data_IF_724813641443
#
_entry.id   IF_724813641443
#
_cell.length_a   1.000
_cell.length_b   1.000
_cell.length_c   1.000
_cell.angle_alpha   90.00
_cell.angle_beta   90.00
_cell.angle_gamma   90.00
#
_symmetry.space_group_name_H-M   'P 1'
#
loop_
_entity.id
_entity.type
_entity.pdbx_description
1 polymer ?
#
# COMPACT_ATOMS: atom_id res chain seq x y z
N UNK A 1 -69.63 50.68 54.46
CA UNK A 1 -68.74 51.52 55.30
C UNK A 1 -67.85 50.58 56.30
N UNK A 2 -66.64 50.17 56.22
CA UNK A 2 -65.34 49.57 57.58
C UNK A 2 -64.86 48.58 56.54
N UNK A 3 -63.35 48.47 56.34
CA UNK A 3 -62.44 48.93 56.73
C UNK A 3 -61.42 48.17 56.21
N UNK A 4 -60.47 48.37 55.56
CA UNK A 4 -59.02 48.03 54.71
C UNK A 4 -58.31 47.32 55.89
N UNK A 5 -58.01 45.97 56.20
CA UNK A 5 -57.04 45.77 57.43
C UNK A 5 -55.61 45.34 56.82
N UNK A 6 -54.16 45.25 56.58
CA UNK A 6 -53.56 44.43 55.79
C UNK A 6 -52.98 43.30 57.22
N UNK A 7 -52.44 42.26 56.39
CA UNK A 7 -51.72 40.97 57.47
C UNK A 7 -50.59 40.95 56.31
N UNK A 8 -49.79 41.23 56.98
CA UNK A 8 -48.09 40.54 56.98
C UNK A 8 -48.08 39.35 56.97
N UNK A 9 -48.30 38.29 55.84
CA UNK A 9 -47.75 36.91 56.08
C UNK A 9 -45.96 36.77 55.66
N UNK A 10 -45.23 36.89 56.16
CA UNK A 10 -43.66 36.57 56.06
C UNK A 10 -43.96 34.94 55.20
N UNK A 11 -43.32 35.31 54.20
CA UNK A 11 -42.98 33.72 53.01
C UNK A 11 -41.63 33.19 54.33
N UNK A 12 -42.02 32.30 54.97
CA UNK A 12 -40.98 31.55 54.97
C UNK A 12 -40.22 30.71 54.31
N UNK A 13 -38.74 31.12 53.28
CA UNK A 13 -38.36 30.24 52.23
C UNK A 13 -37.82 29.19 52.50
N UNK A 14 -38.96 27.82 52.90
CA UNK A 14 -38.85 26.84 53.16
C UNK A 14 -37.36 26.16 51.83
N UNK A 15 -36.06 26.46 52.41
CA UNK A 15 -35.26 25.88 51.51
C UNK A 15 -35.23 24.28 50.99
N UNK A 16 -35.57 24.09 50.01
CA UNK A 16 -36.05 22.83 49.50
C UNK A 16 -34.58 21.78 49.86
N UNK A 17 -34.74 20.47 49.98
CA UNK A 17 -33.94 19.52 50.48
C UNK A 17 -33.33 19.10 49.63
N UNK A 18 -31.88 19.01 49.59
CA UNK A 18 -30.78 18.08 48.49
C UNK A 18 -32.08 16.84 48.50
N UNK A 19 -32.66 15.88 49.10
CA UNK A 19 -32.72 14.65 48.89
C UNK A 19 -34.10 14.72 48.37
N UNK A 20 -35.52 16.02 48.47
CA UNK A 20 -36.50 16.16 47.66
C UNK A 20 -36.18 16.41 46.01
N UNK A 21 -35.01 17.01 45.77
CA UNK A 21 -35.13 17.53 44.39
C UNK A 21 -34.47 16.36 43.93
N UNK A 22 -33.49 15.41 44.57
CA UNK A 22 -33.11 13.49 43.98
C UNK A 22 -34.07 12.66 43.99
N UNK A 23 -34.87 12.96 44.53
CA UNK A 23 -36.68 12.24 44.25
C UNK A 23 -37.25 12.30 43.39
N UNK A 24 -37.71 13.90 43.10
CA UNK A 24 -37.67 14.06 42.05
C UNK A 24 -37.53 14.21 40.55
N UNK A 25 -36.45 14.43 40.62
CA UNK A 25 -35.89 13.90 39.35
C UNK A 25 -35.38 12.71 38.92
N UNK A 26 -35.54 11.68 40.34
CA UNK A 26 -35.27 10.65 39.81
C UNK A 26 -37.42 10.05 39.42
N UNK A 27 -37.63 10.22 40.02
CA UNK A 27 -38.83 10.33 39.67
C UNK A 27 -39.57 10.51 38.43
N UNK A 28 -39.07 11.45 38.29
CA UNK A 28 -39.15 12.42 36.52
C UNK A 28 -38.47 11.83 35.72
N UNK A 29 -37.68 11.17 35.92
CA UNK A 29 -36.86 10.50 34.69
C UNK A 29 -37.14 8.96 34.78
N UNK A 30 -37.45 8.45 35.39
CA UNK A 30 -38.16 6.71 35.45
C UNK A 30 -40.11 7.48 34.59
N UNK A 31 -41.21 8.58 35.00
CA UNK A 31 -42.01 9.00 34.56
C UNK A 31 -41.78 9.13 32.84
N UNK A 32 -41.05 10.25 32.68
CA UNK A 32 -40.02 10.37 31.41
C UNK A 32 -39.86 9.45 30.37
N UNK A 33 -39.41 8.72 30.77
CA UNK A 33 -39.19 7.12 29.97
C UNK A 33 -40.18 6.53 30.06
N UNK A 34 -41.05 5.85 30.95
CA UNK A 34 -42.08 5.57 30.54
C UNK A 34 -43.65 6.01 29.40
N UNK A 35 -43.70 7.57 29.77
CA UNK A 35 -44.74 8.40 28.70
C UNK A 35 -43.83 8.19 27.34
N UNK A 36 -42.92 8.25 27.17
CA UNK A 36 -42.15 8.24 25.45
C UNK A 36 -42.47 6.27 24.92
N UNK A 37 -42.77 5.67 25.94
CA UNK A 37 -43.09 4.22 25.28
C UNK A 37 -44.64 4.20 24.77
N UNK A 38 -45.31 5.29 25.93
CA UNK A 38 -46.84 5.50 25.82
C UNK A 38 -47.61 6.59 24.89
N UNK A 39 -46.14 7.45 24.17
CA UNK A 39 -46.99 8.25 23.52
C UNK A 39 -47.19 8.08 22.37
N UNK A 40 -46.82 6.69 21.70
CA UNK A 40 -47.58 5.66 20.54
C UNK A 40 -47.49 4.52 20.09
N UNK A 41 -47.86 3.75 21.08
CA UNK A 41 -48.17 2.54 21.00
C UNK A 41 -48.93 1.76 19.71
N UNK A 42 -49.58 2.96 18.94
CA UNK A 42 -50.11 2.28 17.90
C UNK A 42 -48.76 1.98 16.68
N UNK A 43 -47.91 3.32 16.56
CA UNK A 43 -47.35 3.12 15.64
C UNK A 43 -45.89 1.78 15.72
N UNK A 44 -45.78 1.39 16.86
CA UNK A 44 -44.52 0.62 17.85
C UNK A 44 -45.59 -1.34 17.18
N UNK A 45 -46.67 -1.25 17.51
CA UNK A 45 -47.63 -2.40 16.32
C UNK A 45 -47.22 -2.66 15.40
N UNK A 46 -47.52 -1.12 14.76
CA UNK A 46 -47.42 -1.19 13.18
C UNK A 46 -46.02 -1.65 12.74
N UNK A 47 -44.91 -1.09 13.13
CA UNK A 47 -43.43 -1.70 13.06
C UNK A 47 -43.80 -2.47 13.05
N UNK A 48 -43.74 -3.74 14.13
CA UNK A 48 -43.73 -5.23 14.21
C UNK A 48 -44.30 -5.63 12.86
N UNK A 49 -45.39 -5.23 12.43
CA UNK A 49 -46.16 -6.21 11.71
C UNK A 49 -45.77 -5.84 10.59
N UNK A 50 -44.98 -5.05 9.83
CA UNK A 50 -44.27 -4.46 8.49
C UNK A 50 -43.21 -5.48 9.10
N UNK A 51 -42.23 -5.48 10.19
CA UNK A 51 -41.45 -6.16 10.03
C UNK A 51 -41.76 -8.34 9.88
N UNK A 52 -42.71 -8.30 10.51
CA UNK A 52 -43.09 -9.93 10.30
C UNK A 52 -43.45 -10.28 8.62
N UNK A 53 -44.38 -9.23 8.34
CA UNK A 53 -44.48 -9.38 6.83
C UNK A 53 -43.29 -9.23 5.49
N UNK A 54 -42.34 -8.70 5.88
CA UNK A 54 -41.20 -8.26 5.57
C UNK A 54 -40.20 -9.72 5.55
N UNK A 55 -40.40 -10.31 6.63
CA UNK A 55 -39.73 -11.85 7.06
C UNK A 55 -40.44 -12.99 5.93
N UNK A 56 -42.20 -12.79 6.27
CA UNK A 56 -42.69 -13.78 5.18
C UNK A 56 -43.05 -13.75 3.62
N UNK A 57 -42.34 -12.51 2.86
CA UNK A 57 -42.26 -11.85 1.62
C UNK A 57 -40.68 -12.53 1.73
N UNK A 58 -39.95 -12.57 2.07
CA UNK A 58 -38.92 -13.07 2.26
C UNK A 58 -38.84 -14.14 2.31
N UNK A 59 -38.88 -14.86 2.70
CA UNK A 59 -39.25 -16.33 2.77
C UNK A 59 -40.32 -17.15 1.55
N UNK A 60 -41.44 -16.48 1.00
CA UNK A 60 -41.73 -16.97 -0.47
C UNK A 60 -40.89 -16.40 -1.46
N UNK A 61 -39.83 -15.23 -1.48
CA UNK A 61 -38.84 -14.50 -2.47
C UNK A 61 -37.95 -15.96 -2.67
N UNK A 62 -37.16 -16.48 -1.40
CA UNK A 62 -36.22 -17.10 -1.50
C UNK A 62 -36.45 -18.32 -1.93
N UNK A 63 -37.54 -19.25 -1.33
CA UNK A 63 -38.27 -20.36 -2.05
C UNK A 63 -38.40 -20.23 -3.95
N UNK A 64 -39.15 -19.31 -4.24
CA UNK A 64 -39.41 -18.93 -5.34
C UNK A 64 -37.83 -18.98 -6.39
N UNK A 65 -36.93 -18.33 -5.61
CA UNK A 65 -35.73 -18.36 -6.37
C UNK A 65 -35.02 -19.71 -6.24
N UNK A 66 -34.90 -20.46 -5.38
CA UNK A 66 -34.52 -21.73 -5.56
C UNK A 66 -35.72 -22.57 -6.27
N UNK A 67 -36.55 -22.61 -6.86
CA UNK A 67 -37.69 -22.91 -7.62
C UNK A 67 -36.74 -22.77 -9.06
N UNK A 68 -36.42 -21.15 -9.06
CA UNK A 68 -35.73 -20.77 -10.42
C UNK A 68 -34.79 -21.70 -10.54
N UNK A 69 -33.73 -21.49 -9.53
CA UNK A 69 -32.51 -22.26 -9.75
C UNK A 69 -32.80 -23.66 -10.19
N UNK A 70 -33.10 -24.30 -9.31
CA UNK A 70 -33.44 -25.72 -10.19
C UNK A 70 -34.40 -25.96 -11.54
N UNK A 71 -34.85 -25.11 -11.79
CA UNK A 71 -35.57 -24.82 -13.25
C UNK A 71 -34.95 -23.74 -14.00
N UNK A 72 -33.66 -24.08 -14.04
CA UNK A 72 -32.59 -23.07 -15.57
C UNK A 72 -33.03 -21.95 -15.19
N UNK A 73 -33.44 -21.23 -14.16
CA UNK A 73 -34.49 -19.97 -14.34
C UNK A 73 -35.51 -19.73 -14.80
N UNK A 74 -36.22 -20.91 -14.65
CA UNK A 74 -37.64 -20.42 -15.11
C UNK A 74 -38.59 -20.93 -13.85
N UNK A 75 -39.51 -20.08 -13.23
CA UNK A 75 -40.39 -20.14 -12.18
C UNK A 75 -41.26 -21.35 -12.66
N UNK A 76 -41.02 -22.43 -11.94
CA UNK A 76 -41.53 -23.89 -12.50
C UNK A 76 -42.99 -23.77 -11.64
N UNK A 77 -43.90 -23.29 -12.36
CA UNK A 77 -45.18 -23.02 -11.26
C UNK A 77 -46.44 -22.96 -12.69
N UNK A 78 -47.55 -23.03 -12.55
CA UNK A 78 -48.97 -21.86 -13.26
C UNK A 78 -48.36 -20.55 -13.83
N UNK A 79 -49.14 -20.29 -15.09
CA UNK A 79 -48.50 -19.06 -15.04
C UNK A 79 -49.53 -17.89 -14.21
N UNK A 80 -48.53 -17.32 -13.65
CA UNK A 80 -48.68 -15.89 -12.50
C UNK A 80 -49.17 -14.94 -13.42
N UNK A 81 -50.73 -14.57 -12.81
CA UNK A 81 -51.36 -13.32 -13.40
C UNK A 81 -50.71 -11.97 -13.80
N UNK A 82 -51.05 -11.19 -14.51
CA UNK A 82 -49.78 -9.55 -14.82
C UNK A 82 -50.38 -8.82 -13.68
N UNK A 83 -49.92 -8.15 -13.57
CA UNK A 83 -49.68 -7.02 -12.88
C UNK A 83 -50.75 -6.05 -13.34
N UNK A 84 -51.80 -5.64 -12.53
CA UNK A 84 -52.74 -4.70 -12.64
C UNK A 84 -52.44 -3.14 -13.06
N UNK A 85 -53.00 -2.26 -13.74
CA UNK A 85 -52.15 -0.97 -14.04
C UNK A 85 -51.65 0.49 -12.84
N UNK A 86 -51.90 -0.27 -11.75
CA UNK A 86 -51.87 0.37 -10.49
C UNK A 86 -50.70 -0.42 -9.38
N UNK A 87 -50.04 -1.50 -10.15
CA UNK A 87 -49.08 -2.52 -9.94
C UNK A 87 -49.44 -3.45 -8.79
N UNK A 88 -50.80 -3.42 -8.61
CA UNK A 88 -51.36 -4.34 -7.85
C UNK A 88 -51.44 -6.00 -8.19
N UNK A 89 -51.15 -7.11 -7.51
CA UNK A 89 -51.28 -7.98 -8.14
C UNK A 89 -52.16 -8.84 -7.39
N UNK A 90 -52.42 -10.63 -8.01
CA UNK A 90 -53.29 -11.57 -7.68
C UNK A 90 -53.00 -12.19 -6.02
N UNK A 91 -54.10 -11.57 -5.11
CA UNK A 91 -53.49 -12.69 -3.58
C UNK A 91 -53.14 -14.32 -3.86
N UNK A 92 -52.33 -14.58 -3.45
CA UNK A 92 -51.93 -15.98 -3.31
C UNK A 92 -52.59 -16.57 -2.15
N UNK A 93 -53.58 -17.85 -3.01
CA UNK A 93 -54.20 -18.36 -1.90
C UNK A 93 -54.63 -19.50 -2.70
N UNK A 94 -54.98 -20.54 -1.86
CA UNK A 94 -55.77 -22.01 -2.26
C UNK A 94 -57.19 -21.96 -3.24
N UNK A 95 -58.33 -20.67 -3.32
CA UNK A 95 -59.38 -20.59 -3.92
C UNK A 95 -58.96 -19.86 -5.02
N UNK A 96 -58.78 -20.62 -5.84
CA UNK A 96 -59.11 -20.58 -7.70
C UNK A 96 -60.15 -19.34 -7.99
N UNK A 97 -61.28 -20.30 -7.10
CA UNK A 97 -62.65 -19.72 -7.88
C UNK A 97 -63.18 -18.24 -7.10
N UNK A 98 -62.50 -18.15 -6.13
CA UNK A 98 -62.50 -16.54 -6.15
C UNK A 98 -61.68 -15.64 -6.57
N UNK A 99 -60.82 -16.07 -7.43
CA UNK A 99 -60.08 -15.21 -8.70
C UNK A 99 -58.47 -15.29 -7.21
N UNK A 100 -57.78 -16.18 -6.64
CA UNK A 100 -56.69 -16.26 -6.33
C UNK A 100 -56.00 -17.03 -6.60
N UNK A 101 -54.10 -17.27 -6.38
CA UNK A 101 -53.44 -17.52 -7.33
C UNK A 101 -53.09 -18.55 -6.66
N UNK A 102 -53.25 -20.13 -6.63
CA UNK A 102 -52.72 -20.69 -5.88
C UNK A 102 -51.10 -21.76 -6.47
N UNK A 103 -50.17 -21.15 -5.41
CA UNK A 103 -48.42 -20.73 -5.75
C UNK A 103 -47.83 -22.18 -5.13
N UNK A 104 -48.82 -23.06 -4.02
CA UNK A 104 -48.48 -23.81 -2.82
C UNK A 104 -47.85 -24.83 -3.64
N UNK A 105 -48.14 -25.18 -4.05
CA UNK A 105 -48.15 -26.89 -5.25
C UNK A 105 -46.51 -26.68 -5.46
N UNK A 106 -46.29 -25.17 -6.05
CA UNK A 106 -44.32 -24.84 -6.69
C UNK A 106 -43.84 -24.80 -5.49
N UNK A 107 -44.05 -24.61 -4.42
CA UNK A 107 -43.24 -24.20 -3.04
C UNK A 107 -43.10 -25.12 -1.85
N UNK A 108 -44.18 -25.10 -1.90
CA UNK A 108 -44.46 -26.64 -0.65
C UNK A 108 -44.35 -28.07 -1.17
N UNK A 109 -43.63 -29.07 -0.42
CA UNK A 109 -43.10 -28.87 0.56
C UNK A 109 -41.48 -28.99 0.18
N UNK A 110 -41.14 -28.74 -1.07
CA UNK A 110 -39.74 -28.09 -1.20
C UNK A 110 -38.51 -27.48 -1.15
N UNK A 111 -39.54 -26.60 -1.25
CA UNK A 111 -38.75 -25.20 -1.17
C UNK A 111 -39.03 -24.54 0.27
N UNK A 112 -40.11 -24.68 0.50
CA UNK A 112 -41.23 -24.36 1.85
C UNK A 112 -41.45 -25.32 2.90
N UNK A 113 -41.56 -25.10 3.78
CA UNK A 113 -42.39 -26.45 4.64
C UNK A 113 -43.62 -26.44 4.65
N UNK A 114 -44.22 -24.89 4.72
CA UNK A 114 -45.69 -24.54 4.51
C UNK A 114 -45.62 -22.82 4.23
N UNK A 115 -46.69 -22.80 3.74
CA UNK A 115 -47.42 -21.47 3.18
C UNK A 115 -46.73 -19.89 3.94
N UNK A 116 -45.81 -19.16 4.09
CA UNK A 116 -46.61 -17.59 5.48
C UNK A 116 -47.40 -16.96 5.33
N UNK A 117 -48.48 -16.50 6.07
CA UNK A 117 -49.57 -15.56 6.13
C UNK A 117 -49.16 -14.55 6.78
N UNK A 118 -50.37 -13.43 6.66
CA UNK A 118 -50.64 -12.22 7.61
C UNK A 118 -51.27 -12.63 8.22
N UNK A 119 -50.60 -13.05 9.78
CA UNK A 119 -51.61 -13.21 10.59
C UNK A 119 -52.52 -12.29 11.23
N UNK A 120 -52.44 -11.04 11.20
CA UNK A 120 -53.54 -10.35 11.52
C UNK A 120 -55.34 -10.60 10.55
N UNK A 121 -55.04 -11.08 9.60
CA UNK A 121 -56.42 -11.71 9.17
C UNK A 121 -56.66 -13.39 9.27
N UNK A 122 -56.57 -13.43 9.89
CA UNK A 122 -56.46 -15.12 11.00
C UNK A 122 -55.36 -15.88 10.68
N UNK A 123 -55.60 -17.33 11.27
CA UNK A 123 -54.73 -18.25 11.11
C UNK A 123 -55.34 -19.48 9.88
N UNK A 124 -54.77 -19.58 8.48
CA UNK A 124 -55.07 -20.85 7.94
C UNK A 124 -54.49 -22.04 8.20
N UNK A 125 -55.02 -22.90 7.60
CA UNK A 125 -54.20 -24.27 7.91
C UNK A 125 -52.93 -24.79 7.12
N UNK A 126 -51.85 -24.56 7.84
CA UNK A 126 -50.29 -24.74 6.45
C UNK A 126 -50.16 -25.36 5.70
N UNK A 127 -51.23 -26.40 5.38
CA UNK A 127 -51.39 -27.13 4.10
C UNK A 127 -51.79 -26.56 3.08
N UNK A 128 -51.50 -26.86 1.76
CA UNK A 128 -51.94 -26.78 0.26
C UNK A 128 -53.41 -26.44 0.53
N UNK A 129 -53.78 -27.47 1.14
CA UNK A 129 -55.54 -27.57 0.88
C UNK A 129 -56.41 -26.45 1.26
N UNK A 130 -56.03 -25.51 1.84
CA UNK A 130 -56.57 -24.57 2.39
C UNK A 130 -55.66 -23.33 2.88
N UNK A 131 -55.47 -22.48 2.01
CA UNK A 131 -54.42 -20.86 2.70
C UNK A 131 -54.88 -20.12 1.76
N UNK A 132 -54.47 -18.84 2.68
CA UNK A 132 -54.79 -17.43 2.14
C UNK A 132 -53.55 -16.99 2.88
N UNK A 133 -52.44 -16.47 1.65
CA UNK A 133 -51.32 -15.49 2.51
C UNK A 133 -51.40 -14.12 3.03
N UNK A 134 -52.83 -13.53 2.03
CA UNK A 134 -52.73 -11.88 2.15
C UNK A 134 -51.89 -11.64 1.63
N UNK A 135 -50.62 -11.84 0.39
CA UNK A 135 -50.10 -11.12 -0.07
C UNK A 135 -50.36 -11.51 -1.64
N UNK A 136 -49.72 -10.59 -2.15
CA UNK A 136 -50.44 -10.01 -3.72
C UNK A 136 -48.91 -10.61 -4.46
N UNK A 137 -49.02 -11.48 -5.88
CA UNK A 137 -48.37 -12.14 -6.87
C UNK A 137 -49.16 -12.03 -7.73
N UNK A 138 -47.46 -11.06 -9.05
CA UNK A 138 -48.18 -10.91 -10.58
C UNK A 138 -46.77 -11.09 -11.65
N UNK A 139 -46.60 -11.31 -12.73
CA UNK A 139 -46.43 -11.49 -13.79
C UNK A 139 -44.77 -10.34 -14.91
N UNK A 140 -45.57 -9.19 -14.55
CA UNK A 140 -44.64 -8.04 -14.98
C UNK A 140 -43.17 -7.90 -15.02
N UNK A 141 -43.20 -7.98 -13.63
CA UNK A 141 -41.66 -8.43 -12.87
C UNK A 141 -41.42 -8.89 -11.56
N UNK A 142 -42.21 -10.29 -11.65
CA UNK A 142 -42.85 -10.86 -10.83
C UNK A 142 -42.37 -10.39 -9.21
N UNK A 143 -43.69 -9.42 -8.91
CA UNK A 143 -43.86 -8.99 -7.90
C UNK A 143 -44.60 -9.60 -6.87
N UNK A 144 -44.06 -9.08 -5.55
CA UNK A 144 -44.84 -9.87 -4.62
C UNK A 144 -44.54 -8.22 -3.87
N UNK A 145 -46.06 -8.23 -3.02
CA UNK A 145 -46.31 -7.59 -2.50
C UNK A 145 -47.58 -7.77 -1.24
N UNK A 146 -47.21 -6.73 -0.25
CA UNK A 146 -47.83 -6.98 1.18
C UNK A 146 -48.88 -5.78 1.29
N UNK A 147 -50.40 -6.13 0.19
CA UNK A 147 -51.32 -4.84 0.56
C UNK A 147 -51.77 -4.00 1.87
N UNK A 148 -51.91 -4.87 2.91
CA UNK A 148 -52.28 -4.43 3.84
C UNK A 148 -50.95 -3.53 4.76
N UNK A 149 -50.21 -2.79 4.54
CA UNK A 149 -48.33 -2.32 4.85
C UNK A 149 -49.19 -1.29 5.51
N UNK A 150 -48.93 -0.91 7.17
CA UNK A 150 -49.39 0.19 7.37
C UNK A 150 -48.54 1.60 7.48
N UNK A 151 -49.05 2.71 6.66
CA UNK A 151 -48.10 4.22 6.62
C UNK A 151 -48.65 4.51 7.80
N UNK A 152 -47.05 4.99 8.15
CA UNK A 152 -47.11 5.74 9.37
C UNK A 152 -46.76 7.23 8.22
N UNK A 153 -47.73 8.36 9.03
CA UNK A 153 -47.49 9.59 8.80
C UNK A 153 -45.88 10.04 9.27
N UNK A 154 -45.12 10.14 7.70
CA UNK A 154 -43.72 10.62 8.07
C UNK A 154 -42.87 9.92 7.85
N UNK A 155 -43.08 8.45 6.85
CA UNK A 155 -42.21 7.82 6.39
C UNK A 155 -42.79 7.99 4.45
N UNK A 156 -42.40 8.56 3.84
CA UNK A 156 -42.74 8.20 2.15
C UNK A 156 -42.31 6.71 1.83
N UNK A 157 -43.65 6.27 1.27
CA UNK A 157 -44.28 5.27 1.13
C UNK A 157 -43.16 3.32 0.71
N UNK A 158 -43.26 2.87 1.81
CA UNK A 158 -42.75 1.53 2.23
C UNK A 158 -43.80 0.60 1.60
N UNK A 159 -44.55 0.59 0.31
CA UNK A 159 -44.84 -0.17 -0.76
C UNK A 159 -43.79 -1.46 -0.71
N UNK A 160 -43.60 -2.35 -0.06
CA UNK A 160 -42.73 -3.18 -0.02
C UNK A 160 -43.30 -4.22 -0.84
N UNK A 161 -42.75 -3.56 -2.68
CA UNK A 161 -43.37 -4.55 -3.92
C UNK A 161 -41.66 -4.92 -3.86
N UNK A 162 -41.18 -6.28 -3.97
CA UNK A 162 -40.05 -6.83 -4.57
C UNK A 162 -40.46 -7.12 -5.78
N UNK A 163 -40.12 -6.30 -6.64
CA UNK A 163 -39.70 -6.64 -8.31
C UNK A 163 -38.75 -7.92 -8.60
N UNK A 164 -39.31 -8.99 -9.14
CA UNK A 164 -38.15 -10.30 -9.86
C UNK A 164 -38.41 -9.72 -11.22
N UNK A 165 -38.51 -9.23 -11.61
CA UNK A 165 -37.95 -8.35 -13.19
C UNK A 165 -37.12 -9.82 -13.77
N UNK A 166 -37.17 -9.81 -14.93
CA UNK A 166 -36.15 -10.83 -15.38
C UNK A 166 -34.91 -10.62 -16.03
N UNK A 167 -34.17 -10.01 -14.98
CA UNK A 167 -32.62 -9.81 -14.69
C UNK A 167 -32.85 -9.85 -13.18
N UNK A 168 -32.73 -10.82 -12.59
CA UNK A 168 -32.40 -11.02 -11.07
C UNK A 168 -30.69 -11.41 -11.23
N UNK A 169 -30.03 -10.21 -11.14
CA UNK A 169 -28.63 -10.03 -11.29
C UNK A 169 -28.18 -10.58 -9.50
N UNK A 170 -28.31 -12.00 -9.37
CA UNK A 170 -28.02 -12.10 -8.00
C UNK A 170 -26.56 -11.57 -8.53
N UNK A 171 -26.22 -10.54 -7.36
CA UNK A 171 -24.66 -10.21 -6.95
C UNK A 171 -24.66 -11.24 -5.88
N UNK A 172 -23.77 -12.53 -6.34
CA UNK A 172 -23.03 -12.82 -5.82
C UNK A 172 -21.75 -12.16 -5.20
N UNK A 173 -21.25 -11.75 -4.17
CA UNK A 173 -19.87 -11.10 -3.93
C UNK A 173 -19.23 -12.28 -5.10
N UNK A 174 -18.73 -11.42 -6.28
CA UNK A 174 -17.69 -12.14 -7.33
C UNK A 174 -16.72 -12.29 -6.57
N UNK A 175 -16.08 -13.48 -6.67
CA UNK A 175 -15.06 -13.23 -6.17
C UNK A 175 -13.70 -12.35 -6.62
N UNK A 176 -13.11 -11.69 -5.75
CA UNK A 176 -12.01 -10.98 -5.93
C UNK A 176 -11.12 -10.35 -5.03
N UNK A 177 -10.02 -10.26 -5.50
CA UNK A 177 -8.72 -9.67 -4.28
C UNK A 177 -8.25 -8.55 -4.90
N UNK A 178 -6.88 -7.76 -4.03
CA UNK A 178 -6.29 -6.87 -4.56
C UNK A 178 -4.59 -7.24 -4.04
N UNK A 179 -3.73 -7.14 -5.02
CA UNK A 179 -2.24 -7.16 -5.03
C UNK A 179 -1.77 -6.06 -4.96
N UNK A 180 -0.82 -6.18 -4.16
CA UNK A 180 0.20 -5.09 -3.68
C UNK A 180 1.83 -5.79 -3.19
N UNK A 181 2.54 -4.93 -3.81
CA UNK A 181 4.17 -5.34 -3.27
C UNK A 181 4.57 -4.05 -2.37
N UNK A 182 5.54 -4.55 -1.52
CA UNK A 182 6.09 -3.12 -0.62
C UNK A 182 7.33 -4.23 0.08
N UNK A 183 8.45 -2.94 -0.12
CA UNK A 183 8.48 -2.20 -0.91
C UNK A 183 8.14 -2.22 -2.28
N UNK A 184 8.06 -0.72 -3.22
CA UNK A 184 7.64 -0.83 -4.58
C UNK A 184 8.82 -0.83 -5.50
N UNK A 185 9.80 -0.82 -4.82
CA UNK A 185 11.79 -0.93 -5.71
C UNK A 185 12.01 -1.10 -4.90
N UNK A 186 13.81 -1.40 -4.88
CA UNK A 186 14.59 -2.36 -4.32
C UNK A 186 15.83 -2.06 -4.84
N UNK A 187 17.38 -2.12 -4.99
CA UNK A 187 18.67 -2.66 -5.68
C UNK A 187 19.05 -3.36 -4.98
N UNK A 188 20.06 -4.24 -5.75
CA UNK A 188 20.82 -5.60 -5.69
C UNK A 188 21.93 -4.94 -6.65
N UNK A 189 23.10 -5.80 -5.49
CA UNK A 189 24.34 -5.81 -6.72
C UNK A 189 23.92 -7.12 -7.70
N UNK A 190 24.76 -7.20 -8.62
CA UNK A 190 24.81 -8.31 -10.08
C UNK A 190 25.16 -9.24 -8.64
N UNK A 191 24.68 -10.46 -9.50
CA UNK A 191 25.01 -11.84 -8.29
C UNK A 191 24.31 -11.99 -6.71
N UNK A 192 23.99 -10.60 -6.80
CA UNK A 192 23.10 -11.34 -5.06
C UNK A 192 21.50 -11.74 -5.63
N UNK A 193 21.22 -11.66 -4.27
CA UNK A 193 19.12 -11.96 -3.97
C UNK A 193 18.38 -10.49 -3.34
N UNK A 194 17.39 -10.36 -3.55
CA UNK A 194 17.48 -9.14 -2.37
C UNK A 194 15.54 -9.50 -2.37
N UNK A 195 14.69 -9.59 -1.05
CA UNK A 195 13.15 -10.20 -0.70
C UNK A 195 12.66 -9.38 -0.69
N UNK A 196 11.60 -9.23 -1.02
CA UNK A 196 10.27 -8.48 -1.18
C UNK A 196 9.05 -9.14 -0.94
N UNK A 197 8.20 -8.22 0.04
CA UNK A 197 6.92 -8.67 0.28
C UNK A 197 5.70 -8.61 -0.06
N UNK A 198 5.09 -9.25 -0.84
CA UNK A 198 3.76 -9.46 -2.05
C UNK A 198 3.01 -9.68 -1.10
N UNK A 199 1.64 -8.95 -0.79
CA UNK A 199 0.50 -9.53 -0.56
C UNK A 199 -0.93 -9.10 -1.06
N UNK A 200 -1.47 -10.11 -0.98
CA UNK A 200 -2.45 -10.36 -1.65
C UNK A 200 -4.07 -10.44 -0.34
N UNK A 201 -4.84 -9.48 -0.34
CA UNK A 201 -6.21 -9.35 0.02
C UNK A 201 -7.15 -9.42 -0.43
N UNK A 202 -8.24 -9.77 0.16
CA UNK A 202 -9.35 -10.66 0.09
C UNK A 202 -10.50 -9.09 -0.43
N UNK A 203 -10.99 -8.96 -1.31
CA UNK A 203 -11.63 -7.50 -1.63
C UNK A 203 -13.19 -8.34 -1.62
N UNK A 204 -13.64 -9.26 -2.10
CA UNK A 204 -14.84 -9.94 -2.12
C UNK A 204 -15.10 -10.98 -2.36
N UNK A 205 -16.13 -11.55 -1.93
CA UNK A 205 -16.55 -13.44 -1.89
C UNK A 205 -15.09 -14.43 -1.18
N UNK A 206 -15.44 -15.42 -1.17
CA UNK A 206 -15.10 -16.69 -0.64
C UNK A 206 -13.70 -17.13 -1.27
N UNK A 207 -12.47 -16.90 -0.10
CA UNK A 207 -11.05 -17.10 -0.83
C UNK A 207 -10.98 -18.51 -1.36
N UNK A 208 -10.45 -18.14 -2.65
CA UNK A 208 -9.90 -18.78 -3.31
C UNK A 208 -8.55 -18.88 -3.42
N UNK A 209 -7.54 -20.19 -4.03
CA UNK A 209 -6.37 -20.04 -4.25
C UNK A 209 -5.34 -19.25 -5.34
N UNK A 210 -4.50 -18.00 -4.97
CA UNK A 210 -3.95 -17.29 -5.96
C UNK A 210 -2.32 -18.11 -5.59
N UNK A 211 -2.05 -18.55 -7.10
CA UNK A 211 -0.47 -18.83 -7.41
C UNK A 211 0.09 -17.31 -8.18
N UNK A 212 1.02 -16.81 -7.32
CA UNK A 212 2.21 -16.08 -7.84
C UNK A 212 3.16 -15.96 -8.82
N UNK A 213 3.45 -15.22 -9.95
CA UNK A 213 4.33 -15.63 -11.07
C UNK A 213 5.40 -13.84 -10.86
N UNK A 214 6.06 -13.81 -11.82
CA UNK A 214 6.58 -12.26 -12.49
C UNK A 214 6.78 -12.83 -13.97
N UNK A 215 6.57 -11.32 -15.09
CA UNK A 215 7.45 -11.32 -15.66
C UNK A 215 8.15 -9.98 -16.07
N UNK A 216 9.36 -9.73 -17.22
CA UNK A 216 9.95 -8.36 -17.35
C UNK A 216 11.05 -8.60 -16.36
N UNK A 217 11.28 -9.88 -15.64
CA UNK A 217 13.01 -9.61 -15.13
C UNK A 217 13.97 -9.70 -16.33
N UNK A 218 15.26 -8.83 -16.17
CA UNK A 218 16.31 -9.02 -16.72
C UNK A 218 16.66 -10.16 -17.24
N UNK A 219 17.67 -10.45 -18.30
CA UNK A 219 18.44 -11.68 -18.32
C UNK A 219 19.56 -12.54 -17.29
N UNK A 220 19.49 -13.30 -17.52
CA UNK A 220 20.53 -13.82 -15.89
C UNK A 220 19.82 -12.94 -14.73
N UNK A 221 18.25 -13.46 -14.33
CA UNK A 221 17.42 -13.12 -13.32
C UNK A 221 16.24 -14.15 -12.98
N UNK A 222 16.30 -14.79 -11.85
CA UNK A 222 15.55 -15.63 -11.74
C UNK A 222 14.45 -14.67 -10.16
N UNK A 223 12.81 -15.36 -10.26
CA UNK A 223 12.23 -15.25 -9.12
C UNK A 223 11.51 -16.06 -8.65
N UNK A 224 11.45 -16.38 -7.22
CA UNK A 224 10.83 -17.56 -6.42
C UNK A 224 10.13 -16.93 -6.03
N UNK A 225 8.92 -17.88 -5.26
CA UNK A 225 7.83 -17.00 -4.49
C UNK A 225 7.53 -18.32 -2.83
N UNK A 226 8.00 -17.86 -2.24
CA UNK A 226 7.33 -18.60 -0.54
C UNK A 226 6.74 -18.22 0.21
N UNK A 227 5.09 -18.33 0.23
CA UNK A 227 4.65 -19.82 -0.41
C UNK A 227 4.44 -19.37 -1.48
N UNK A 228 4.26 -19.99 -2.97
CA UNK A 228 3.89 -19.55 -4.48
C UNK A 228 2.72 -19.72 -4.30
N UNK A 229 1.74 -20.42 -3.71
CA UNK A 229 0.27 -20.28 -3.74
C UNK A 229 -0.10 -19.91 -2.52
N UNK A 230 -1.36 -19.37 -1.85
CA UNK A 230 -1.88 -18.80 -0.75
C UNK A 230 -3.68 -18.40 -0.94
N UNK A 231 -4.49 -18.69 -0.05
CA UNK A 231 -5.49 -18.42 0.16
C UNK A 231 -5.73 -16.60 0.51
N UNK A 232 -6.12 -15.78 -0.09
CA UNK A 232 -6.23 -14.30 0.51
C UNK A 232 -7.11 -14.24 1.90
N UNK A 233 -6.69 -13.43 2.76
CA UNK A 233 -5.41 -12.21 2.84
C UNK A 233 -4.43 -13.58 3.22
N UNK A 234 -3.29 -12.74 2.75
CA UNK A 234 -2.11 -13.62 3.12
C UNK A 234 -0.78 -13.02 2.81
N UNK A 235 0.73 -13.02 2.73
CA UNK A 235 1.79 -12.31 2.54
C UNK A 235 2.73 -13.41 1.71
N UNK A 236 3.43 -13.59 0.95
CA UNK A 236 4.48 -13.86 0.11
C UNK A 236 5.97 -13.27 -0.15
N UNK A 237 6.73 -14.13 0.35
CA UNK A 237 8.11 -13.26 0.15
C UNK A 237 8.55 -13.70 -1.47
N UNK A 238 8.84 -12.58 -2.30
CA UNK A 238 9.43 -13.42 -3.09
C UNK A 238 10.96 -12.69 -3.20
N UNK A 239 11.93 -13.49 -3.95
CA UNK A 239 12.84 -13.59 -4.01
C UNK A 239 13.72 -13.55 -5.31
N UNK A 240 14.08 -12.77 -5.29
CA UNK A 240 14.87 -12.28 -7.40
C UNK A 240 16.10 -12.41 -6.76
N UNK A 241 16.90 -13.39 -7.72
CA UNK A 241 18.31 -13.61 -8.02
C UNK A 241 19.05 -13.10 -9.01
N UNK A 242 20.19 -12.69 -8.93
CA UNK A 242 20.58 -11.86 -10.13
C UNK A 242 21.78 -12.43 -10.78
N UNK A 243 22.65 -12.95 -11.25
CA UNK A 243 23.92 -13.28 -11.73
C UNK A 243 24.98 -12.32 -12.36
N UNK A 244 25.90 -12.67 -12.42
CA UNK A 244 27.30 -12.05 -12.60
C UNK A 244 26.96 -11.11 -13.90
N UNK A 245 26.13 -11.66 -14.59
CA UNK A 245 26.10 -11.19 -16.29
C UNK A 245 24.58 -10.04 -16.09
N UNK A 246 23.80 -10.18 -14.95
CA UNK A 246 22.42 -9.88 -15.41
C UNK A 246 22.92 -7.81 -15.54
N UNK A 247 22.19 -6.87 -16.37
CA UNK A 247 22.58 -5.91 -16.98
C UNK A 247 22.11 -4.99 -15.97
N UNK A 248 23.35 -3.86 -15.80
CA UNK A 248 22.91 -2.96 -14.64
C UNK A 248 21.93 -2.32 -15.31
N UNK A 249 21.33 -1.25 -14.25
CA UNK A 249 20.17 -0.31 -14.35
C UNK A 249 18.52 -0.33 -13.78
N UNK A 250 18.10 0.06 -13.93
CA UNK A 250 16.60 0.37 -13.51
C UNK A 250 15.38 -0.58 -14.42
N UNK A 251 14.98 -1.70 -14.21
CA UNK A 251 14.25 -2.92 -14.66
C UNK A 251 12.93 -2.60 -14.42
N UNK A 252 11.86 -2.61 -15.05
CA UNK A 252 10.30 -2.89 -14.28
C UNK A 252 10.04 -4.27 -14.28
N UNK A 253 9.65 -4.68 -13.27
CA UNK A 253 9.24 -6.11 -13.04
C UNK A 253 7.87 -6.09 -12.63
N UNK A 254 7.12 -6.69 -13.35
CA UNK A 254 5.39 -6.85 -13.16
C UNK A 254 5.43 -8.10 -12.31
N UNK A 255 5.15 -8.07 -10.96
CA UNK A 255 4.36 -9.31 -10.31
C UNK A 255 2.70 -9.74 -10.60
N UNK A 256 2.54 -10.79 -10.59
CA UNK A 256 1.16 -11.32 -11.19
C UNK A 256 0.73 -12.14 -10.15
N UNK A 257 -0.84 -12.17 -9.83
CA UNK A 257 -1.22 -13.08 -9.18
C UNK A 257 -2.69 -14.10 -9.61
N UNK A 258 -2.89 -14.83 -10.06
CA UNK A 258 -3.81 -15.81 -10.84
C UNK A 258 -4.68 -16.50 -9.57
N UNK A 259 -5.80 -16.28 -9.62
CA UNK A 259 -6.88 -17.01 -8.84
C UNK A 259 -8.20 -16.82 -9.48
N UNK A 260 -8.94 -17.90 -8.99
CA UNK A 260 -10.44 -17.57 -9.28
C UNK A 260 -11.36 -16.60 -10.72
N UNK A 261 -10.32 -17.35 -11.52
CA UNK A 261 -10.52 -16.59 -13.20
C UNK A 261 -10.10 -15.30 -12.99
N UNK A 262 -9.45 -14.39 -12.22
CA UNK A 262 -8.83 -12.98 -11.81
C UNK A 262 -7.51 -13.18 -12.39
N UNK A 263 -7.19 -11.71 -12.98
CA UNK A 263 -5.64 -11.33 -12.97
C UNK A 263 -4.95 -9.88 -12.72
N UNK A 264 -4.65 -10.30 -11.31
CA UNK A 264 -3.55 -8.70 -10.64
C UNK A 264 -2.31 -8.74 -10.86
N UNK A 265 -1.81 -7.53 -11.15
CA UNK A 265 -0.43 -7.09 -11.29
C UNK A 265 -0.13 -5.97 -10.26
N UNK A 266 0.87 -6.15 -9.73
CA UNK A 266 1.86 -4.88 -9.12
C UNK A 266 3.40 -4.41 -9.82
N UNK A 267 3.80 -3.41 -10.06
CA UNK A 267 4.63 -2.96 -10.53
C UNK A 267 5.95 -3.20 -9.24
N UNK A 268 7.03 -3.82 -9.97
CA UNK A 268 8.18 -3.29 -9.20
C UNK A 268 9.39 -3.03 -9.81
N UNK A 269 10.32 -1.92 -9.37
CA UNK A 269 11.15 -1.47 -9.74
C UNK A 269 12.61 -2.41 -9.26
N UNK A 270 13.03 -3.14 -10.01
CA UNK A 270 14.64 -3.77 -9.45
C UNK A 270 15.39 -2.66 -10.02
N UNK A 271 16.57 -2.34 -9.23
CA UNK A 271 17.68 -1.22 -9.79
C UNK A 271 18.96 -2.77 -9.41
N UNK A 272 19.55 -3.02 -10.62
CA UNK A 272 20.50 -3.67 -10.98
C UNK A 272 21.85 -3.13 -10.88
N UNK A 273 22.95 -3.20 -9.82
CA UNK A 273 23.76 -2.64 -9.64
C UNK A 273 24.94 -2.93 -9.99
N UNK A 274 26.37 -2.60 -10.07
CA UNK A 274 27.35 -2.94 -10.15
C UNK A 274 28.36 -2.73 -8.99
N UNK A 275 29.29 -3.89 -8.55
CA UNK A 275 29.71 -3.99 -7.40
C UNK A 275 30.62 -2.55 -7.36
N UNK A 276 30.33 -1.31 -6.20
CA UNK A 276 31.29 -0.67 -6.34
C UNK A 276 32.64 -1.23 -5.59
N UNK A 277 34.20 -0.91 -6.25
CA UNK A 277 35.40 -1.39 -6.08
C UNK A 277 35.87 0.24 -5.60
N UNK A 278 36.48 0.38 -4.32
CA UNK A 278 37.18 1.35 -3.66
C UNK A 278 38.78 0.74 -4.07
N UNK A 279 40.12 1.29 -4.99
CA UNK A 279 40.79 1.02 -5.44
C UNK A 279 42.14 2.49 -4.37
N UNK A 280 43.29 2.35 -4.22
CA UNK A 280 44.18 3.22 -4.10
C UNK A 280 44.79 3.18 -5.81
N UNK A 281 44.81 4.45 -6.34
CA UNK A 281 45.09 4.73 -7.93
C UNK A 281 46.44 4.39 -8.08
N UNK A 282 47.21 5.53 -7.20
CA UNK A 282 49.20 4.93 -7.13
C UNK A 282 49.57 4.01 -6.39
N UNK A 283 49.28 3.79 -5.78
CA UNK A 283 49.50 2.60 -4.32
C UNK A 283 50.07 1.51 -4.93
N UNK A 284 48.51 1.33 -5.51
CA UNK A 284 48.50 0.01 -6.67
C UNK A 284 49.00 -0.17 -7.18
N UNK A 285 49.94 0.78 -8.08
CA UNK A 285 50.81 0.11 -8.81
C UNK A 285 52.50 0.70 -9.06
N UNK A 286 52.41 1.29 -8.06
CA UNK A 286 54.13 2.47 -7.36
C UNK A 286 55.41 1.50 -7.93
N UNK A 287 56.05 1.99 -8.90
CA UNK A 287 56.94 1.93 -8.91
C UNK A 287 58.37 2.75 -9.18
N UNK A 288 59.46 2.76 -8.38
CA UNK A 288 60.75 3.24 -8.62
C UNK A 288 61.52 2.59 -6.51
N UNK A 289 62.23 3.43 -6.65
CA UNK A 289 62.97 3.99 -4.94
C UNK A 289 62.86 5.09 -4.59
N UNK A 290 62.16 4.86 -3.75
CA UNK A 290 61.92 6.27 -2.62
C UNK A 290 63.03 7.14 -2.05
N UNK A 291 62.97 8.37 -1.49
CA UNK A 291 63.88 8.80 -1.11
C UNK A 291 63.07 10.22 -0.14
N UNK A 292 63.80 10.75 0.56
CA UNK A 292 63.20 11.91 1.40
C UNK A 292 63.24 12.77 1.23
N UNK A 293 62.84 13.68 1.11
CA UNK A 293 62.73 15.56 0.46
C UNK A 293 62.56 16.16 1.49
N UNK A 294 63.04 17.55 1.86
CA UNK A 294 62.57 18.38 2.70
C UNK A 294 62.56 19.67 2.09
N UNK A 295 62.14 19.85 0.36
CA UNK A 295 60.87 20.63 -0.17
C UNK A 295 59.93 21.53 0.35
N UNK A 296 60.32 23.21 0.11
CA UNK A 296 58.38 23.82 0.31
C UNK A 296 57.71 24.08 -0.77
N UNK A 297 57.23 22.37 -1.49
CA UNK A 297 56.12 22.64 -2.31
C UNK A 297 54.88 22.03 -2.38
N UNK A 298 54.10 22.49 -3.27
CA UNK A 298 52.96 21.91 -3.49
C UNK A 298 53.15 20.36 -4.49
N UNK A 299 53.22 19.07 -4.24
CA UNK A 299 53.59 18.18 -5.11
C UNK A 299 52.62 16.79 -5.51
N UNK A 300 52.42 15.84 -6.53
CA UNK A 300 51.96 14.81 -6.62
C UNK A 300 51.69 14.45 -8.11
N UNK A 301 50.44 14.41 -8.15
CA UNK A 301 50.34 13.80 -9.86
C UNK A 301 48.57 14.18 -10.34
N UNK A 302 48.77 15.14 -11.81
CA UNK A 302 47.77 14.74 -12.67
C UNK A 302 47.45 13.71 -12.96
N UNK A 303 45.81 13.41 -13.29
CA UNK A 303 45.22 12.23 -13.50
C UNK A 303 43.60 12.55 -14.22
N UNK A 304 43.28 11.42 -15.04
CA UNK A 304 41.86 11.39 -15.66
C UNK A 304 41.24 9.94 -15.52
N UNK A 305 40.09 10.14 -14.83
CA UNK A 305 39.53 9.39 -14.49
C UNK A 305 39.11 8.21 -16.32
N UNK A 306 39.15 6.56 -16.27
CA UNK A 306 39.10 6.18 -17.24
C UNK A 306 37.29 5.51 -17.30
N UNK A 307 36.53 5.71 -16.02
CA UNK A 307 34.93 5.76 -16.25
C UNK A 307 34.65 6.95 -14.84
N UNK A 308 33.62 7.22 -14.99
CA UNK A 308 33.03 8.00 -13.70
C UNK A 308 33.20 7.28 -12.38
N UNK A 309 33.14 8.14 -11.34
CA UNK A 309 33.26 7.34 -9.95
C UNK A 309 33.61 8.00 -9.41
N UNK A 310 33.74 7.80 -7.73
CA UNK A 310 34.17 9.30 -6.49
C UNK A 310 35.98 8.91 -6.15
N UNK A 311 36.21 9.93 -5.76
CA UNK A 311 37.35 10.33 -4.42
C UNK A 311 36.46 9.87 -3.06
N UNK A 312 36.24 9.02 -2.44
CA UNK A 312 36.40 8.77 -1.15
C UNK A 312 37.05 8.92 0.32
N UNK A 313 38.36 9.20 -0.36
CA UNK A 313 39.68 9.55 0.89
C UNK A 313 40.75 10.03 -0.14
N UNK A 314 41.50 10.75 0.56
CA UNK A 314 43.01 11.44 0.03
C UNK A 314 43.63 10.61 1.44
N UNK A 315 45.16 9.93 0.34
CA UNK A 315 46.25 9.50 0.99
C UNK A 315 47.37 9.68 0.87
N UNK A 316 48.41 9.82 1.51
CA UNK A 316 49.76 10.14 1.67
C UNK A 316 51.12 9.18 1.89
N UNK A 317 51.88 9.55 1.57
CA UNK A 317 53.33 9.07 2.04
C UNK A 317 53.89 9.93 2.29
N UNK A 318 54.08 10.50 3.70
CA UNK A 318 55.28 11.46 4.34
C UNK A 318 55.20 11.47 5.67
N UNK A 319 55.89 12.50 6.33
CA UNK A 319 56.16 12.55 7.81
C UNK A 319 55.86 13.59 7.95
N UNK A 320 55.05 13.75 9.34
CA UNK A 320 54.43 14.96 9.76
C UNK A 320 52.80 14.93 9.40
N UNK A 321 52.34 16.01 9.90
CA UNK A 321 50.74 16.88 9.40
C UNK A 321 51.41 17.11 8.22
N UNK A 322 50.30 17.25 6.96
CA UNK A 322 50.14 17.46 5.98
C UNK A 322 49.04 18.31 4.93
N UNK A 323 48.77 19.21 4.31
CA UNK A 323 47.84 18.86 3.44
C UNK A 323 47.89 18.28 2.35
N UNK A 324 46.32 17.18 1.89
CA UNK A 324 46.39 16.76 0.69
C UNK A 324 45.31 17.07 -0.05
N UNK A 325 45.03 17.45 -0.65
CA UNK A 325 43.99 18.27 -1.83
C UNK A 325 44.37 17.97 -2.95
N UNK A 326 42.73 17.87 -3.33
CA UNK A 326 42.05 17.08 -4.84
C UNK A 326 41.36 18.44 -5.66
N UNK A 327 42.03 18.98 -6.91
CA UNK A 327 41.87 20.08 -7.82
C UNK A 327 41.26 19.17 -9.25
N UNK A 328 40.36 20.60 -9.59
CA UNK A 328 39.65 20.30 -11.23
C UNK A 328 40.88 20.86 -12.15
N UNK A 329 40.56 20.92 -13.13
CA UNK A 329 41.48 21.33 -14.25
C UNK A 329 41.72 22.98 -14.18
N UNK A 330 40.36 23.36 -13.69
CA UNK A 330 40.49 25.04 -13.18
C UNK A 330 41.38 25.12 -12.05
N UNK A 331 42.31 24.62 -10.88
CA UNK A 331 42.70 24.52 -9.93
C UNK A 331 42.18 24.84 -8.81
N UNK A 332 40.57 24.77 -9.00
CA UNK A 332 39.54 24.74 -7.38
C UNK A 332 39.51 23.52 -6.66
N UNK A 333 40.03 23.62 -5.41
CA UNK A 333 39.78 22.47 -4.48
C UNK A 333 38.83 22.02 -4.39
N UNK A 334 38.33 20.70 -4.41
CA UNK A 334 37.44 20.06 -4.90
C UNK A 334 37.26 19.02 -3.37
N UNK A 335 38.61 19.27 -2.72
CA UNK A 335 38.11 18.04 -1.80
C UNK A 335 39.50 18.53 -1.15
N UNK A 336 39.58 19.03 0.24
CA UNK A 336 40.89 18.49 1.20
C UNK A 336 40.73 18.12 2.18
N UNK A 337 42.19 17.51 3.17
CA UNK A 337 42.26 17.01 4.00
C UNK A 337 43.40 16.87 4.66
N UNK A 338 43.70 17.28 6.33
CA UNK A 338 45.18 17.07 6.54
C UNK A 338 45.35 15.67 6.96
N UNK A 339 46.24 15.17 6.61
CA UNK A 339 46.91 13.60 7.23
C UNK A 339 48.30 13.91 7.99
N UNK A 340 48.02 12.99 9.12
CA UNK A 340 49.69 13.13 9.69
C UNK A 340 49.87 11.43 9.72
N UNK A 341 51.42 11.02 8.99
CA UNK A 341 51.55 10.35 9.30
C UNK A 341 53.27 10.13 9.35
N UNK A 342 53.56 9.06 9.11
CA UNK A 342 55.20 8.74 9.78
C UNK A 342 56.43 8.28 8.68
N UNK A 343 56.11 8.20 7.32
CA UNK A 343 56.85 7.37 6.61
C UNK A 343 56.26 6.13 6.03
N UNK A 344 54.73 6.32 6.46
CA UNK A 344 53.78 5.08 5.85
C UNK A 344 52.60 5.80 5.50
N UNK A 345 52.02 4.67 4.27
CA UNK A 345 50.86 5.37 3.86
C UNK A 345 49.35 5.31 5.09
N UNK A 346 49.14 6.77 4.63
CA UNK A 346 47.77 6.82 5.63
C UNK A 346 46.84 7.84 4.90
N UNK A 347 45.43 7.40 4.79
CA UNK A 347 44.31 7.95 4.38
C UNK A 347 43.17 8.44 5.22
N UNK A 348 42.91 9.68 5.22
CA UNK A 348 41.98 9.99 5.42
C UNK A 348 40.81 10.66 4.75
N UNK A 349 39.35 10.23 5.08
CA UNK A 349 38.24 10.38 4.34
C UNK A 349 37.63 11.75 3.76
N UNK A 350 37.10 12.08 3.14
CA UNK A 350 36.68 13.59 2.98
C UNK A 350 35.21 12.87 1.92
N UNK A 351 34.53 14.23 1.90
CA UNK A 351 33.22 13.93 1.15
C UNK A 351 33.21 13.60 -0.03
N UNK A 352 32.60 12.57 -0.34
CA UNK A 352 32.80 12.17 -1.73
C UNK A 352 32.55 12.86 -3.13
N UNK A 353 33.44 12.81 -3.72
CA UNK A 353 33.90 13.96 -4.60
C UNK A 353 33.29 13.34 -6.24
N UNK A 354 32.26 13.17 -6.52
CA UNK A 354 32.31 12.84 -8.41
C UNK A 354 33.28 13.23 -9.36
N UNK A 355 33.55 12.32 -9.78
CA UNK A 355 34.66 12.36 -11.19
C UNK A 355 34.09 12.15 -12.25
N UNK A 356 34.16 12.96 -13.29
CA UNK A 356 33.87 12.19 -14.78
C UNK A 356 35.35 11.81 -15.45
N UNK A 357 34.84 10.51 -15.83
CA UNK A 357 35.63 10.19 -17.06
C UNK A 357 36.08 11.28 -17.89
N UNK A 358 37.67 11.21 -18.10
CA UNK A 358 38.42 11.60 -19.01
C UNK A 358 38.72 13.18 -18.51
N UNK A 359 37.86 13.69 -17.78
CA UNK A 359 38.24 14.82 -17.09
C UNK A 359 39.74 15.11 -16.59
N UNK A 360 40.14 16.14 -16.63
CA UNK A 360 41.74 15.94 -15.55
C UNK A 360 41.10 16.86 -14.70
N UNK A 361 42.16 16.09 -13.20
CA UNK A 361 42.04 16.58 -11.99
C UNK A 361 43.39 16.21 -11.58
N UNK A 362 44.06 16.59 -10.46
CA UNK A 362 45.43 16.78 -9.54
C UNK A 362 45.01 16.36 -8.18
N UNK A 363 45.73 15.76 -7.82
CA UNK A 363 46.01 15.44 -6.36
C UNK A 363 47.42 15.64 -5.77
N UNK A 364 47.85 17.04 -4.87
CA UNK A 364 48.59 16.86 -4.73
C UNK A 364 48.96 16.94 -2.77
N UNK A 365 49.55 16.81 -2.12
CA UNK A 365 50.42 17.28 -0.92
C UNK A 365 51.01 18.71 -1.16
N UNK A 366 50.77 20.02 0.00
CA UNK A 366 51.52 20.85 0.41
C UNK A 366 52.51 20.61 1.14
N UNK A 367 53.70 20.91 0.84
CA UNK A 367 54.69 19.90 1.77
C UNK A 367 55.55 21.27 2.52
N UNK A 368 55.74 21.62 3.60
CA UNK A 368 56.26 22.78 4.21
C UNK A 368 57.68 22.72 4.68
N UNK A 369 58.21 22.42 3.72
CA UNK A 369 60.16 22.29 4.12
C UNK A 369 60.44 20.92 4.69
N UNK A 370 59.84 19.93 4.74
CA UNK A 370 60.14 18.27 5.66
C UNK A 370 59.21 17.44 5.31
N UNK A 371 59.66 16.37 5.39
CA UNK A 371 59.30 15.06 5.79
C UNK A 371 58.33 14.48 4.44
N UNK A 372 58.40 15.28 3.30
CA UNK A 372 58.01 14.46 1.75
C UNK A 372 59.16 13.50 1.40
N UNK A 373 58.77 12.54 1.25
CA UNK A 373 59.13 11.76 -0.12
C UNK A 373 59.10 11.75 -1.87
N UNK A 374 60.31 11.46 -2.39
CA UNK A 374 59.98 11.21 -4.27
C UNK A 374 60.32 9.93 -4.40
N UNK A 375 59.79 9.52 -5.62
CA UNK A 375 60.06 8.18 -6.68
C UNK A 375 60.72 8.65 -7.77
N UNK A 376 61.95 8.00 -7.82
CA UNK A 376 62.80 8.46 -9.31
C UNK A 376 62.16 6.88 -9.93
N UNK A 377 62.39 7.13 -11.86
CA UNK A 377 61.52 5.99 -12.55
C UNK A 377 60.14 5.20 -12.34
N UNK A 378 58.87 6.35 -12.00
CA UNK A 378 57.99 5.67 -11.73
C UNK A 378 57.22 5.09 -12.85
N UNK A 379 57.67 5.18 -14.16
CA UNK A 379 57.03 4.80 -15.49
C UNK A 379 55.62 5.31 -16.34
N UNK A 380 55.62 6.70 -15.98
CA UNK A 380 54.79 7.53 -15.98
C UNK A 380 54.56 8.06 -17.83
N UNK A 381 53.77 7.88 -18.18
CA UNK A 381 52.35 8.00 -17.91
C UNK A 381 52.11 6.81 -17.71
N UNK A 382 51.25 6.31 -17.00
CA UNK A 382 50.46 5.05 -16.96
C UNK A 382 49.15 4.86 -16.46
N UNK A 383 48.85 3.66 -16.45
CA UNK A 383 46.78 3.38 -16.37
C UNK A 383 47.54 2.93 -15.16
N UNK A 384 46.40 2.60 -13.61
CA UNK A 384 46.32 2.27 -12.44
C UNK A 384 44.67 1.89 -12.03
N UNK A 385 43.85 0.71 -12.05
CA UNK A 385 42.80 0.31 -11.80
C UNK A 385 41.99 1.65 -12.03
N UNK A 386 42.06 2.03 -13.45
CA UNK A 386 41.12 2.71 -14.42
C UNK A 386 41.05 4.20 -14.51
N UNK A 387 42.01 4.56 -14.12
CA UNK A 387 42.56 5.86 -13.77
C UNK A 387 44.28 5.83 -14.53
N UNK A 388 43.81 6.70 -14.90
CA UNK A 388 45.16 7.54 -16.16
C UNK A 388 45.64 8.18 -15.04
N UNK A 389 47.50 8.56 -14.54
CA UNK A 389 47.93 9.12 -14.71
C UNK A 389 49.04 9.57 -15.45
N UNK A 390 48.86 10.78 -15.58
CA UNK A 390 49.47 11.49 -16.47
C UNK A 390 51.16 11.61 -16.55
N UNK A 391 51.46 12.65 -15.18
CA UNK A 391 52.44 13.35 -14.81
C UNK A 391 52.51 13.34 -13.63
N UNK A 392 53.61 13.84 -13.40
CA UNK A 392 54.02 14.03 -11.84
C UNK A 392 54.22 15.72 -12.13
N UNK A 393 52.74 16.35 -10.73
CA UNK A 393 52.90 17.69 -10.76
C UNK A 393 54.23 18.74 -9.85
N UNK A 394 54.66 19.16 -9.85
CA UNK A 394 55.53 19.91 -8.64
C UNK A 394 55.22 21.55 -8.83
N UNK A 395 55.58 22.26 -7.65
CA UNK A 395 55.49 23.75 -8.11
C UNK A 395 56.55 24.31 -6.53
N UNK A 396 57.23 24.53 -6.84
CA UNK A 396 58.49 25.12 -5.26
C UNK A 396 57.89 26.18 -5.09
N UNK A 397 58.17 26.43 -3.27
CA UNK A 397 57.92 27.67 -3.00
C UNK A 397 56.59 28.32 -2.98
N UNK A 398 56.27 27.61 -3.50
CA UNK A 398 54.19 28.43 -3.48
C UNK A 398 53.20 26.78 -2.99
N UNK A 399 52.64 27.45 -2.00
CA UNK A 399 50.90 26.75 -2.11
C UNK A 399 49.95 28.10 -1.82
N UNK A 400 48.58 27.69 -2.56
CA UNK A 400 48.41 26.64 -2.89
C UNK A 400 48.79 26.06 -4.56
N UNK A 401 48.66 25.26 -5.47
CA UNK A 401 48.64 24.99 -6.39
C UNK A 401 47.71 25.34 -7.39
N UNK A 402 48.65 25.88 -8.14
CA UNK A 402 48.29 27.05 -9.49
C UNK A 402 48.13 26.82 -11.32
N UNK A 403 48.35 27.34 -12.02
CA UNK A 403 48.74 27.65 -13.16
C UNK A 403 50.30 27.11 -13.69
N UNK A 404 51.09 27.72 -12.46
CA UNK A 404 52.35 27.63 -12.81
C UNK A 404 53.07 26.54 -12.47
N UNK A 405 52.54 25.76 -12.09
CA UNK A 405 53.09 24.47 -12.27
C UNK A 405 53.46 23.83 -13.19
N UNK A 406 54.36 22.77 -12.83
CA UNK A 406 55.67 22.17 -13.90
C UNK A 406 54.80 20.29 -13.54
N UNK A 407 55.04 19.86 -15.19
CA UNK A 407 54.72 18.52 -15.13
C UNK A 407 56.02 17.71 -15.48
N UNK A 408 56.03 16.61 -14.87
CA UNK A 408 57.11 15.65 -15.08
C UNK A 408 56.92 14.11 -15.48
N UNK A 409 57.62 13.52 -16.38
CA UNK A 409 57.54 11.86 -16.29
C UNK A 409 58.41 11.12 -15.67
N UNK A 410 59.64 11.77 -15.72
CA UNK A 410 60.92 11.05 -15.18
C UNK A 410 60.78 10.62 -14.06
N UNK A 411 60.08 11.66 -12.62
CA UNK A 411 60.13 11.01 -11.44
C UNK A 411 58.94 11.17 -10.65
N UNK A 412 58.30 11.18 -9.81
CA UNK A 412 56.80 11.28 -8.60
C UNK A 412 57.45 11.91 -7.68
N UNK A 413 56.97 13.08 -7.78
CA UNK A 413 57.32 13.87 -6.52
C UNK A 413 56.04 14.22 -5.82
N UNK A 414 56.34 14.22 -3.94
CA UNK A 414 54.99 13.87 -3.61
C UNK A 414 54.28 12.84 -3.53
N UNK A 415 54.85 11.61 -2.58
CA UNK A 415 53.75 10.36 -2.79
C UNK A 415 52.81 10.49 -2.13
N UNK A 416 51.40 11.06 -3.38
CA UNK A 416 49.90 10.93 -2.93
C UNK A 416 49.28 9.95 -3.73
N UNK A 417 48.10 10.33 -2.70
CA UNK A 417 47.01 9.06 -3.80
C UNK A 417 45.50 9.28 -3.71
N UNK A 418 44.56 8.85 -4.26
CA UNK A 418 43.23 8.88 -3.99
C UNK A 418 42.84 7.30 -3.50
N UNK A 419 42.04 7.31 -3.17
CA UNK A 419 40.81 6.07 -3.42
C UNK A 419 39.44 6.70 -3.59
N UNK A 420 39.52 5.72 -5.24
CA UNK A 420 39.04 5.73 -6.12
C UNK A 420 37.69 5.02 -6.38
N UNK A 421 36.32 4.81 -6.27
CA UNK A 421 35.26 4.19 -6.34
C UNK A 421 34.56 4.21 -7.39
N UNK A 422 34.59 3.47 -8.06
CA UNK A 422 33.08 2.97 -9.39
C UNK A 422 32.61 1.97 -9.72
#
# INVERSE_FOLDING_TARGET
MIKFLPSSNSYQEKGFTLIEILVVIGLLAVLLAITIVAINPGRQLAKTNNVSRKHDLTQIIKAIQQNMIDNQGRFACNVVPSCEADGSGTIMGSDTGAGQYDICPCLVPTYLAQMPFDLRFGSWGGSCGSYNTEYEICSGSLKLRAPHTQIISGDQEEIISVLLSGDIKIKVPVWDFNLSVNPTSGSVIKGNSINVAVEATLASGTGQPVTFSTSGLPAGTTASFSPTICNPTCSSTMTISTTSSTPTGDHAVTVKADGGGKNKTANYTLTVTAPVVEYSVWQSCETGTSYPISWTASLGYKFRPQVNGQVTKLCGYFSGTKWVKLYNSAYTVLAQTQITASGNWVCSSVTPVNLTSSSVYYVVVELGGSGGFYRTSPGLPKICNSVAIDACVYQFNTNPLNSGHLETTGGMYGIVDIKFAY
#
